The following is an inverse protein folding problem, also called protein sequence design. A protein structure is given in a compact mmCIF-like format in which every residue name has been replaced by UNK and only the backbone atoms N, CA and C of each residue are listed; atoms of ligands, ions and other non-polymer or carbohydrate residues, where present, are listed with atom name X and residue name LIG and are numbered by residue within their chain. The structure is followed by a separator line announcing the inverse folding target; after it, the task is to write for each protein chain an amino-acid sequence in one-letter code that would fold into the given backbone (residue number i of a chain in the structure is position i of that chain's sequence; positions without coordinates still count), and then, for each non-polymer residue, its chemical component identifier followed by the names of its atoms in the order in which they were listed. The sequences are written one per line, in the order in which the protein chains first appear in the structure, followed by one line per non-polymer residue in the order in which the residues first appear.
data_IF_428664287524
#
_entry.id   IF_428664287524
#
_cell.length_a   1.000
_cell.length_b   1.000
_cell.length_c   1.000
_cell.angle_alpha   90.00
_cell.angle_beta   90.00
_cell.angle_gamma   90.00
#
_symmetry.space_group_name_H-M   'P 1'
#
loop_
_entity.id
_entity.type
_entity.pdbx_description
1 polymer ?
#
# COMPACT_ATOMS: atom_id res chain seq x y z
N UNK A 1 -35.87 -3.04 -13.17
CA UNK A 1 -35.20 -3.67 -11.99
C UNK A 1 -34.50 -5.03 -11.99
N UNK A 2 -33.50 -5.27 -12.67
CA UNK A 2 -33.11 -6.38 -13.20
C UNK A 2 -32.39 -7.48 -11.55
N UNK A 3 -33.08 -8.71 -11.66
CA UNK A 3 -32.98 -9.61 -10.48
C UNK A 3 -31.33 -10.47 -11.06
N UNK A 4 -30.29 -9.73 -10.32
CA UNK A 4 -29.38 -10.65 -10.87
C UNK A 4 -29.67 -12.25 -10.28
N UNK A 5 -29.27 -13.31 -10.93
CA UNK A 5 -29.85 -14.57 -9.92
C UNK A 5 -28.35 -15.17 -9.18
N UNK A 6 -28.85 -15.21 -8.13
CA UNK A 6 -27.97 -15.11 -6.53
C UNK A 6 -26.79 -16.37 -7.65
N UNK A 7 -27.01 -17.34 -8.33
CA UNK A 7 -26.38 -18.21 -8.92
C UNK A 7 -25.17 -17.40 -9.35
N UNK A 8 -25.65 -16.62 -10.35
CA UNK A 8 -24.46 -16.21 -11.04
C UNK A 8 -23.55 -14.84 -10.33
N UNK A 9 -24.26 -14.58 -8.54
CA UNK A 9 -23.11 -13.88 -7.81
C UNK A 9 -22.16 -15.02 -7.37
N UNK A 10 -22.56 -16.14 -7.22
CA UNK A 10 -21.47 -16.61 -6.23
C UNK A 10 -20.29 -17.38 -7.52
N UNK A 11 -20.74 -17.83 -8.45
CA UNK A 11 -19.68 -18.18 -9.85
C UNK A 11 -18.60 -17.02 -9.95
N UNK A 12 -18.96 -15.45 -9.67
CA UNK A 12 -18.30 -14.58 -9.39
C UNK A 12 -17.34 -14.43 -8.31
N UNK A 13 -18.15 -14.34 -7.48
CA UNK A 13 -16.97 -14.69 -6.42
C UNK A 13 -15.71 -15.80 -5.83
N UNK A 14 -16.86 -16.84 -6.28
CA UNK A 14 -15.70 -18.12 -6.91
C UNK A 14 -14.64 -17.97 -7.42
N UNK A 15 -14.75 -17.63 -8.96
CA UNK A 15 -13.96 -16.98 -9.25
C UNK A 15 -12.67 -15.83 -8.98
N UNK A 16 -13.21 -15.16 -7.99
CA UNK A 16 -12.44 -14.02 -7.61
C UNK A 16 -11.20 -15.01 -6.86
N UNK A 17 -11.82 -15.80 -5.96
CA UNK A 17 -10.73 -16.42 -5.27
C UNK A 17 -10.18 -17.56 -6.16
N UNK A 18 -10.35 -18.11 -7.21
CA UNK A 18 -9.68 -18.75 -8.04
C UNK A 18 -8.95 -18.05 -8.31
N UNK A 19 -8.63 -16.72 -8.77
CA UNK A 19 -7.84 -15.42 -9.63
C UNK A 19 -7.01 -15.14 -8.22
N UNK A 20 -7.19 -14.95 -7.27
CA UNK A 20 -6.55 -14.65 -5.90
C UNK A 20 -5.92 -15.76 -5.96
N UNK A 21 -6.03 -17.20 -5.37
CA UNK A 21 -5.34 -18.07 -5.21
C UNK A 21 -3.97 -18.20 -6.24
N UNK A 22 -4.39 -17.69 -7.75
CA UNK A 22 -3.16 -18.61 -8.37
C UNK A 22 -2.54 -17.30 -9.12
N UNK A 23 -3.08 -16.12 -8.99
CA UNK A 23 -2.22 -14.96 -9.71
C UNK A 23 -1.60 -13.98 -8.44
N UNK A 24 -2.34 -14.17 -7.22
CA UNK A 24 -1.70 -13.70 -6.01
C UNK A 24 -1.24 -14.03 -5.08
N UNK A 25 -1.52 -15.58 -4.41
CA UNK A 25 -1.23 -16.41 -2.83
C UNK A 25 -0.21 -17.06 -3.36
N UNK A 26 -0.29 -17.48 -4.58
CA UNK A 26 0.80 -18.57 -5.23
C UNK A 26 1.84 -17.62 -5.50
N UNK A 27 2.26 -16.76 -6.15
CA UNK A 27 2.83 -16.04 -6.62
C UNK A 27 3.51 -14.97 -5.74
N UNK A 28 2.69 -14.67 -4.76
CA UNK A 28 3.27 -14.23 -3.60
C UNK A 28 3.83 -15.17 -2.19
N UNK A 29 3.73 -16.14 -2.59
CA UNK A 29 4.64 -17.14 -1.31
C UNK A 29 3.31 -17.53 -0.39
N UNK A 30 2.35 -17.41 -0.46
CA UNK A 30 1.33 -17.48 0.55
C UNK A 30 0.79 -19.03 0.59
N UNK A 31 1.17 -19.80 0.67
CA UNK A 31 0.79 -21.61 0.44
C UNK A 31 -0.30 -21.52 1.26
N UNK A 32 -0.73 -20.74 2.72
CA UNK A 32 -1.59 -21.14 3.65
C UNK A 32 -3.16 -20.71 2.99
N UNK A 33 -2.91 -18.92 2.13
CA UNK A 33 -4.19 -18.44 1.43
C UNK A 33 -4.60 -19.02 0.39
N UNK A 34 -3.17 -19.70 -0.50
CA UNK A 34 -3.71 -20.33 -2.02
C UNK A 34 -4.53 -21.54 -1.20
N UNK A 35 -4.40 -22.60 -0.56
CA UNK A 35 -5.61 -23.46 -0.02
C UNK A 35 -6.30 -23.16 0.37
N UNK A 36 -6.79 -22.18 1.83
CA UNK A 36 -7.82 -21.56 1.36
C UNK A 36 -8.62 -20.87 0.93
N UNK A 37 -8.08 -20.58 0.05
CA UNK A 37 -8.97 -19.52 -1.68
C UNK A 37 -9.53 -20.73 -2.23
N UNK A 38 -8.09 -21.61 -2.57
CA UNK A 38 -9.16 -22.84 -3.67
C UNK A 38 -9.98 -23.36 -2.46
N UNK A 39 -10.40 -23.62 -1.35
CA UNK A 39 -11.37 -24.20 -1.17
C UNK A 39 -12.83 -23.45 -0.89
N UNK A 40 -12.24 -22.16 -0.59
CA UNK A 40 -13.33 -20.98 -0.53
C UNK A 40 -14.39 -21.49 -1.82
N UNK A 41 -13.50 -20.93 -2.92
CA UNK A 41 -13.90 -21.06 -4.55
C UNK A 41 -14.79 -22.00 -4.33
N UNK A 42 -14.99 -23.55 -3.77
CA UNK A 42 -15.45 -24.26 -4.10
C UNK A 42 -16.68 -25.02 -2.87
N UNK A 43 -16.66 -23.86 -2.11
CA UNK A 43 -17.80 -24.23 -1.13
C UNK A 43 -18.78 -22.76 -0.83
N UNK A 44 -20.17 -23.48 -0.96
CA UNK A 44 -21.09 -22.14 -1.17
C UNK A 44 -21.71 -21.46 0.07
N UNK A 45 -20.80 -22.42 1.15
CA UNK A 45 -21.66 -21.91 2.44
C UNK A 45 -20.59 -20.52 2.71
N UNK A 46 -18.57 -20.81 2.32
CA UNK A 46 -17.65 -19.57 2.28
C UNK A 46 -18.16 -18.66 1.66
N UNK A 47 -18.59 -18.76 0.36
CA UNK A 47 -19.16 -17.93 -0.54
C UNK A 47 -20.58 -16.78 0.04
N UNK A 48 -21.12 -17.49 0.17
CA UNK A 48 -22.30 -17.17 1.04
C UNK A 48 -21.75 -16.37 1.96
N UNK A 49 -21.05 -16.40 3.29
CA UNK A 49 -20.41 -15.73 3.29
C UNK A 49 -19.87 -14.23 3.79
N UNK A 50 -18.80 -14.59 2.39
CA UNK A 50 -18.02 -13.58 1.80
C UNK A 50 -18.96 -12.62 1.07
N UNK A 51 -19.69 -13.20 0.74
CA UNK A 51 -20.55 -12.02 -0.20
C UNK A 51 -21.08 -10.79 0.66
N UNK A 52 -20.84 -10.81 1.79
CA UNK A 52 -21.21 -9.43 2.59
C UNK A 52 -20.14 -8.43 2.65
N UNK A 53 -18.57 -8.86 1.67
CA UNK A 53 -17.80 -7.95 1.92
C UNK A 53 -18.14 -6.60 1.21
N UNK A 54 -17.81 -5.36 1.74
CA UNK A 54 -17.83 -4.40 0.93
C UNK A 54 -17.81 -4.27 -0.66
N UNK A 55 -18.80 -3.83 -1.09
CA UNK A 55 -18.48 -3.44 -2.81
C UNK A 55 -17.12 -2.94 -3.27
N UNK A 56 -16.55 -3.56 -4.14
CA UNK A 56 -15.37 -2.81 -4.97
C UNK A 56 -13.95 -3.08 -3.79
N UNK A 57 -13.97 -4.13 -2.92
CA UNK A 57 -12.90 -4.35 -2.39
C UNK A 57 -12.50 -5.80 -2.90
N UNK A 58 -11.43 -5.97 -2.80
CA UNK A 58 -10.52 -7.58 -3.03
C UNK A 58 -11.11 -8.33 -2.29
N UNK A 59 -12.45 -9.36 -2.35
CA UNK A 59 -13.21 -10.23 -1.59
C UNK A 59 -12.44 -11.13 -0.54
N UNK A 60 -11.11 -11.76 -1.35
CA UNK A 60 -10.69 -12.73 -0.68
C UNK A 60 -9.85 -12.32 -0.21
N UNK A 61 -8.60 -10.81 -0.19
CA UNK A 61 -7.85 -10.24 1.16
C UNK A 61 -8.59 -9.92 2.17
N UNK A 62 -9.89 -9.21 1.94
CA UNK A 62 -10.39 -8.82 3.18
C UNK A 62 -11.10 -9.99 3.93
N UNK A 63 -11.97 -11.35 3.54
CA UNK A 63 -12.45 -12.15 3.86
C UNK A 63 -11.24 -12.57 4.79
N UNK A 64 -9.98 -13.56 4.33
CA UNK A 64 -8.60 -13.82 4.81
C UNK A 64 -8.04 -13.09 5.85
N UNK A 65 -8.53 -11.71 5.98
CA UNK A 65 -7.75 -11.09 6.48
C UNK A 65 -8.56 -10.39 8.09
N UNK A 66 -9.99 -11.27 8.00
CA UNK A 66 -10.91 -10.59 8.79
C UNK A 66 -10.70 -11.79 9.62
N UNK A 67 -10.65 -13.24 9.39
CA UNK A 67 -10.15 -14.58 9.97
C UNK A 67 -9.20 -14.46 10.77
N UNK A 68 -7.93 -13.94 10.05
CA UNK A 68 -6.48 -13.64 10.91
C UNK A 68 -6.59 -12.51 12.09
N UNK A 69 -7.33 -11.60 11.51
CA UNK A 69 -7.83 -10.94 12.37
C UNK A 69 -8.53 -10.68 13.86
N UNK A 70 -9.70 -11.94 13.78
CA UNK A 70 -9.75 -12.28 14.85
C UNK A 70 -9.23 -13.39 15.48
N UNK A 71 -8.29 -14.21 14.80
CA UNK A 71 -6.88 -15.01 15.58
C UNK A 71 -6.10 -13.72 16.32
N UNK A 72 -5.79 -12.75 15.78
CA UNK A 72 -4.78 -11.92 16.36
C UNK A 72 -5.18 -11.35 17.38
N UNK A 73 -6.33 -10.93 17.69
CA UNK A 73 -7.49 -10.33 18.63
C UNK A 73 -7.00 -11.49 19.84
N UNK A 74 -6.68 -12.69 19.69
CA UNK A 74 -6.70 -13.57 21.01
C UNK A 74 -7.36 -14.87 21.24
N UNK A 75 -8.54 -15.11 19.80
CA UNK A 75 -9.43 -16.54 19.91
C UNK A 75 -8.39 -17.23 20.27
N UNK A 76 -8.67 -17.90 21.01
CA UNK A 76 -8.42 -19.20 20.76
C UNK A 76 -8.87 -20.38 20.60
N UNK A 77 -8.66 -21.12 19.25
CA UNK A 77 -9.01 -21.70 17.84
C UNK A 77 -7.42 -22.68 17.26
N UNK A 78 -7.97 -24.05 17.40
CA UNK A 78 -7.14 -24.78 16.72
C UNK A 78 -6.49 -24.40 15.26
N UNK A 79 -7.01 -23.54 15.19
CA UNK A 79 -6.73 -22.82 13.11
C UNK A 79 -5.61 -21.62 13.57
N UNK A 80 -5.36 -21.26 14.63
CA UNK A 80 -4.27 -20.78 14.60
C UNK A 80 -2.65 -21.33 14.68
N UNK A 81 -2.71 -22.60 14.82
CA UNK A 81 -1.60 -23.42 14.61
C UNK A 81 -0.81 -23.50 13.44
N UNK A 82 -1.98 -23.36 12.00
CA UNK A 82 -1.85 -23.23 11.23
C UNK A 82 -1.15 -22.11 10.50
N UNK A 83 -1.28 -20.64 11.50
CA UNK A 83 -0.41 -20.00 11.00
C UNK A 83 0.52 -19.52 11.64
N UNK A 84 1.66 -18.93 10.62
CA UNK A 84 3.19 -18.79 11.02
C UNK A 84 3.38 -17.55 12.14
N UNK A 85 2.43 -16.33 11.51
CA UNK A 85 2.26 -15.73 12.11
C UNK A 85 1.69 -15.49 13.91
N UNK A 86 1.29 -16.75 14.29
CA UNK A 86 1.06 -17.23 15.01
C UNK A 86 1.35 -18.26 16.14
N UNK A 87 2.18 -19.12 15.30
CA UNK A 87 3.21 -20.09 15.93
C UNK A 87 4.83 -20.11 15.51
N UNK A 88 5.42 -20.44 15.97
CA UNK A 88 6.67 -20.94 15.75
C UNK A 88 7.02 -21.78 14.94
N UNK A 89 6.10 -22.60 15.05
CA UNK A 89 6.02 -24.39 14.14
C UNK A 89 4.19 -24.48 13.99
N UNK A 90 4.42 -23.71 12.22
CA UNK A 90 3.15 -23.64 11.97
C UNK A 90 2.95 -25.33 11.55
N UNK A 91 1.67 -26.13 11.65
CA UNK A 91 1.37 -27.50 11.21
C UNK A 91 1.31 -27.21 9.31
N UNK A 92 1.44 -28.40 8.84
CA UNK A 92 1.42 -28.40 7.51
C UNK A 92 -0.09 -27.68 6.83
N UNK A 93 -0.16 -27.07 5.51
CA UNK A 93 -1.29 -26.48 5.50
C UNK A 93 -2.88 -27.79 4.85
N UNK A 94 -2.33 -28.85 5.03
CA UNK A 94 -2.59 -30.53 4.42
C UNK A 94 -3.32 -30.12 5.83
N UNK A 95 -5.46 -30.37 5.34
CA UNK A 95 -6.30 -30.05 6.46
C UNK A 95 -6.41 -28.98 6.82
N UNK A 96 -6.02 -27.97 6.64
CA UNK A 96 -6.36 -26.76 7.69
C UNK A 96 -7.82 -26.50 6.99
N UNK A 97 -8.60 -26.91 5.47
CA UNK A 97 -9.59 -26.24 5.23
C UNK A 97 -11.00 -26.49 6.63
N UNK A 98 -11.09 -27.91 6.76
CA UNK A 98 -11.61 -28.14 7.95
C UNK A 98 -12.02 -27.36 8.92
N UNK A 99 -10.63 -26.67 9.48
CA UNK A 99 -10.59 -26.15 10.54
C UNK A 99 -11.27 -25.16 10.31
N UNK A 100 -10.59 -23.82 9.61
CA UNK A 100 -11.09 -22.89 8.16
C UNK A 100 -12.59 -23.04 8.87
N UNK A 101 -12.86 -23.58 8.08
CA UNK A 101 -14.41 -23.51 7.94
C UNK A 101 -15.43 -23.96 9.15
N UNK A 102 -14.89 -24.50 10.36
CA UNK A 102 -15.41 -24.67 11.67
C UNK A 102 -14.98 -23.16 12.35
N UNK A 103 -14.12 -22.56 12.48
CA UNK A 103 -13.73 -21.07 12.51
C UNK A 103 -14.27 -19.61 12.44
N UNK A 104 -14.96 -20.33 10.99
CA UNK A 104 -15.71 -19.44 10.48
C UNK A 104 -17.36 -19.56 10.62
N UNK A 105 -17.49 -20.60 10.73
CA UNK A 105 -19.07 -20.75 11.52
C UNK A 105 -19.20 -20.16 12.76
N UNK A 106 -18.51 -21.11 13.59
CA UNK A 106 -18.66 -20.38 14.61
C UNK A 106 -18.31 -18.59 14.99
N UNK A 107 -17.49 -17.92 14.30
CA UNK A 107 -17.18 -16.78 14.25
C UNK A 107 -18.17 -15.88 13.06
N UNK A 108 -19.21 -16.19 12.62
CA UNK A 108 -20.05 -15.90 11.28
C UNK A 108 -19.81 -14.42 11.58
N UNK A 109 -21.10 -13.93 12.85
CA UNK A 109 -21.25 -12.52 13.15
C UNK A 109 -19.89 -11.63 13.14
N UNK A 110 -19.49 -11.89 13.76
CA UNK A 110 -17.94 -11.23 13.58
C UNK A 110 -17.21 -11.26 12.21
N UNK A 111 -16.82 -11.88 11.39
CA UNK A 111 -16.43 -12.29 10.13
C UNK A 111 -17.44 -11.27 9.19
N UNK A 112 -19.07 -11.54 9.60
CA UNK A 112 -19.85 -9.97 8.37
C UNK A 112 -19.66 -8.99 9.25
N UNK A 113 -19.94 -8.52 10.13
CA UNK A 113 -19.03 -7.01 10.71
C UNK A 113 -18.30 -6.51 10.28
N UNK A 114 -17.02 -7.31 10.29
CA UNK A 114 -15.02 -7.03 9.84
C UNK A 114 -15.95 -6.64 8.44
N UNK A 115 -16.13 -7.55 7.63
CA UNK A 115 -15.93 -7.49 6.22
C UNK A 115 -16.69 -6.77 5.44
N UNK A 116 -17.94 -5.94 6.32
CA UNK A 116 -18.94 -5.35 5.83
C UNK A 116 -19.06 -3.62 6.24
N UNK A 117 -17.92 -3.99 7.04
CA UNK A 117 -17.40 -2.36 7.33
C UNK A 117 -15.83 -1.72 7.27
N UNK A 118 -14.96 -2.72 7.53
CA UNK A 118 -13.99 -3.02 6.70
C UNK A 118 -13.23 -2.87 5.50
N UNK A 119 -12.20 -1.60 5.09
CA UNK A 119 -12.02 -2.10 3.80
C UNK A 119 -9.97 -2.22 3.68
N UNK A 120 -9.99 -2.69 3.07
CA UNK A 120 -8.77 -3.21 2.34
C UNK A 120 -7.50 -1.92 2.30
N UNK A 121 -6.98 -1.66 3.16
CA UNK A 121 -5.63 -0.75 2.93
C UNK A 121 -4.22 -1.01 3.03
N UNK A 122 -3.30 -1.29 2.37
CA UNK A 122 -2.23 -1.53 1.90
C UNK A 122 -0.87 0.00 2.43
N UNK A 123 -0.12 -0.43 3.70
CA UNK A 123 0.84 0.79 3.72
C UNK A 123 2.12 -0.06 3.84
N UNK A 124 2.44 -0.14 2.55
CA UNK A 124 3.50 -0.62 1.92
C UNK A 124 4.74 0.11 2.04
N UNK A 125 6.05 -0.13 3.34
CA UNK A 125 6.92 1.03 3.59
C UNK A 125 8.40 0.79 2.77
N UNK A 126 8.75 -0.68 1.66
CA UNK A 126 9.66 -0.63 1.05
C UNK A 126 9.30 0.12 -0.35
N UNK A 127 8.09 0.67 -0.15
CA UNK A 127 7.77 1.49 -1.53
C UNK A 127 8.73 2.79 -1.84
N UNK A 128 9.19 3.47 -0.50
CA UNK A 128 10.35 4.52 -0.10
C UNK A 128 11.57 4.15 -0.68
N UNK A 129 11.76 2.74 -0.96
CA UNK A 129 13.60 2.15 -1.71
C UNK A 129 12.86 2.93 -2.89
N UNK A 130 11.82 2.29 -3.74
CA UNK A 130 11.97 3.25 -4.74
C UNK A 130 11.37 4.76 -4.97
N UNK A 131 10.66 5.25 -4.28
CA UNK A 131 10.58 6.56 -3.89
C UNK A 131 12.00 7.81 -3.94
N UNK A 132 13.06 6.96 -2.75
CA UNK A 132 14.33 7.86 -2.71
C UNK A 132 14.91 8.86 -3.94
N UNK A 133 15.14 8.09 -4.89
CA UNK A 133 15.95 8.07 -6.15
C UNK A 133 14.97 9.44 -7.14
N UNK A 134 13.83 9.38 -6.83
CA UNK A 134 12.43 10.05 -7.25
C UNK A 134 12.93 11.64 -6.49
N UNK A 135 12.37 11.47 -5.20
CA UNK A 135 13.03 12.41 -4.57
C UNK A 135 14.15 13.43 -4.65
N UNK A 136 15.07 12.43 -4.67
CA UNK A 136 16.43 13.06 -4.98
C UNK A 136 16.87 13.78 -6.52
N UNK A 137 15.60 13.40 -7.67
CA UNK A 137 16.06 13.94 -9.10
C UNK A 137 14.83 15.53 -8.47
N UNK A 138 13.76 15.49 -8.00
CA UNK A 138 12.70 16.29 -7.53
C UNK A 138 13.96 17.21 -6.91
N UNK A 139 14.47 17.19 -5.82
CA UNK A 139 15.44 17.73 -4.96
C UNK A 139 16.63 18.51 -5.88
N UNK A 140 17.53 17.69 -6.83
CA UNK A 140 18.24 18.19 -8.22
C UNK A 140 17.64 19.04 -8.62
N UNK A 141 16.52 18.84 -9.39
CA UNK A 141 15.52 19.98 -10.48
C UNK A 141 15.29 21.16 -9.46
N UNK A 142 14.49 20.88 -8.23
CA UNK A 142 14.36 22.01 -7.51
C UNK A 142 15.43 23.33 -6.74
N UNK A 143 16.59 22.81 -7.12
CA UNK A 143 17.42 23.33 -6.93
C UNK A 143 17.93 22.90 -5.19
N UNK A 144 17.90 21.95 -5.12
CA UNK A 144 18.57 21.77 -3.45
C UNK A 144 17.63 22.07 -2.28
N UNK A 145 16.55 23.32 -2.89
CA UNK A 145 15.63 23.85 -1.75
C UNK A 145 15.19 22.55 -0.71
N UNK A 146 14.82 22.82 0.18
CA UNK A 146 14.00 22.23 1.60
C UNK A 146 12.56 21.03 0.47
N UNK A 147 12.13 19.90 0.66
CA UNK A 147 11.07 19.64 0.30
C UNK A 147 10.05 20.01 0.74
N UNK A 148 8.71 20.12 0.31
CA UNK A 148 7.47 20.38 0.72
C UNK A 148 6.62 18.87 -0.19
N UNK A 149 6.56 18.03 0.80
CA UNK A 149 5.75 16.58 0.07
C UNK A 149 4.21 16.46 0.31
N UNK A 150 3.48 16.07 -0.16
CA UNK A 150 1.77 15.86 -0.22
C UNK A 150 1.67 14.39 -0.79
N UNK A 151 1.64 13.55 0.21
CA UNK A 151 0.86 11.94 -0.57
C UNK A 151 -0.35 12.46 -0.54
N UNK A 152 -0.96 11.50 -1.74
CA UNK A 152 -2.22 11.35 -2.14
C UNK A 152 -2.35 9.64 -1.41
N UNK A 153 -3.48 9.11 -1.15
CA UNK A 153 -3.95 8.00 -0.58
C UNK A 153 -2.36 7.51 0.75
N UNK A 154 -2.28 8.38 1.19
CA UNK A 154 -1.26 8.21 2.53
C UNK A 154 -1.51 7.03 3.50
N UNK A 155 -2.90 6.52 3.55
CA UNK A 155 -3.06 5.67 4.82
C UNK A 155 -2.52 5.78 6.04
N UNK A 156 -1.93 5.22 6.63
CA UNK A 156 -1.39 5.14 8.07
C UNK A 156 0.10 6.76 8.11
N UNK A 157 -0.02 7.11 6.86
CA UNK A 157 1.57 8.09 6.52
C UNK A 157 2.90 7.74 6.59
N UNK A 158 2.69 6.31 6.33
CA UNK A 158 4.44 5.54 6.94
C UNK A 158 5.15 5.70 5.96
N UNK A 159 4.90 6.50 4.60
CA UNK A 159 5.66 6.54 3.22
C UNK A 159 6.00 8.12 3.33
N UNK A 160 5.20 9.11 4.06
CA UNK A 160 5.81 10.39 3.97
C UNK A 160 7.05 10.49 4.91
N UNK A 161 7.54 9.73 5.53
CA UNK A 161 8.46 9.15 6.18
C UNK A 161 9.50 8.81 5.96
N UNK A 162 9.87 8.95 4.50
CA UNK A 162 10.74 8.24 4.04
C UNK A 162 12.22 8.53 4.07
N UNK A 163 12.59 9.57 4.16
CA UNK A 163 13.57 10.75 4.68
C UNK A 163 13.41 9.78 5.73
N UNK A 164 13.17 9.24 7.04
CA UNK A 164 13.22 9.21 8.26
C UNK A 164 13.95 7.75 8.24
N UNK A 165 13.89 7.19 7.32
CA UNK A 165 14.32 5.73 7.22
C UNK A 165 15.74 5.42 6.60
N UNK A 166 16.25 4.09 6.88
CA UNK A 166 17.56 4.08 5.71
C UNK A 166 17.63 2.65 4.87
N UNK A 167 18.39 2.75 3.99
CA UNK A 167 17.76 2.37 2.95
C UNK A 167 19.38 1.64 2.31
N UNK A 168 19.24 -0.17 1.71
CA UNK A 168 20.29 -0.87 1.32
C UNK A 168 20.13 -1.30 0.01
N UNK A 169 20.68 -0.83 -1.36
CA UNK A 169 20.24 -1.09 -2.47
C UNK A 169 21.38 -2.44 -2.69
N UNK A 170 20.80 -3.72 -2.72
CA UNK A 170 22.17 -4.51 -3.26
C UNK A 170 23.38 -4.30 -2.39
N UNK A 171 24.45 -4.75 -2.75
CA UNK A 171 25.64 -4.71 -2.07
C UNK A 171 25.95 -3.25 -2.67
N UNK A 172 25.57 -2.81 -3.77
CA UNK A 172 26.34 -1.28 -4.02
C UNK A 172 26.10 0.15 -3.20
N UNK A 173 25.08 0.23 -3.09
CA UNK A 173 24.70 1.61 -2.36
C UNK A 173 23.82 1.48 -1.19
N UNK A 174 24.17 2.46 0.31
CA UNK A 174 23.68 2.19 1.37
C UNK A 174 23.35 4.53 1.45
N UNK A 175 22.26 4.42 2.26
CA UNK A 175 21.76 5.43 2.52
C UNK A 175 20.97 5.76 3.77
N UNK A 176 20.32 7.06 3.72
CA UNK A 176 19.29 7.00 5.05
C UNK A 176 19.76 7.38 6.32
N UNK A 177 19.26 7.44 7.50
CA UNK A 177 19.30 7.76 8.68
C UNK A 177 20.36 6.34 9.33
N UNK A 178 21.41 6.76 9.27
CA UNK A 178 22.65 5.79 10.40
C UNK A 178 21.75 4.91 11.67
N UNK A 179 20.99 5.43 12.25
CA UNK A 179 20.44 4.91 13.87
C UNK A 179 18.88 5.09 13.16
N UNK A 180 18.56 4.66 12.25
CA UNK A 180 16.83 4.16 12.02
C UNK A 180 17.30 3.14 12.30
N UNK A 181 16.40 2.66 12.73
CA UNK A 181 15.44 0.82 13.54
C UNK A 181 14.81 0.38 12.25
N UNK A 182 14.80 1.21 11.14
CA UNK A 182 14.08 0.94 10.37
C UNK A 182 15.46 0.50 9.01
N UNK A 183 15.77 -0.13 8.32
CA UNK A 183 15.90 -0.38 6.94
C UNK A 183 15.43 -1.36 5.99
N UNK A 184 15.22 -0.44 4.47
CA UNK A 184 14.64 -0.64 3.86
C UNK A 184 15.39 -0.89 2.83
N UNK A 185 15.40 -2.44 2.12
CA UNK A 185 16.32 -3.27 1.02
C UNK A 185 15.29 -3.59 -0.55
N UNK A 186 16.33 -3.02 -1.27
CA UNK A 186 15.93 -2.98 -2.60
C UNK A 186 16.94 -3.41 -3.30
N UNK A 187 16.47 -4.49 -4.42
CA UNK A 187 17.69 -5.40 -5.56
C UNK A 187 17.36 -4.16 -6.62
N UNK A 188 18.62 -4.02 -6.81
CA UNK A 188 19.04 -2.87 -8.07
C UNK A 188 18.97 -4.05 -8.93
N UNK A 189 17.74 -3.51 -10.64
CA UNK A 189 18.09 -4.78 -11.43
C UNK A 189 18.49 -4.03 -12.50
N UNK A 190 18.88 -4.46 -13.62
CA UNK A 190 19.05 -3.60 -14.87
C UNK A 190 21.04 -3.77 -14.51
N UNK A 191 21.55 -2.21 -15.99
CA UNK A 191 23.00 -1.69 -15.50
C UNK A 191 23.23 -0.51 -15.55
N UNK A 192 21.62 0.21 -15.01
CA UNK A 192 21.82 1.71 -14.95
C UNK A 192 21.52 1.68 -12.87
N UNK A 193 22.22 2.61 -12.85
CA UNK A 193 22.04 3.24 -11.01
C UNK A 193 21.55 4.72 -11.18
N UNK A 194 20.38 4.40 -10.57
CA UNK A 194 19.31 5.51 -9.88
C UNK A 194 20.49 6.56 -9.62
N UNK A 195 19.76 7.97 -9.54
CA UNK A 195 20.35 8.86 -8.76
C UNK A 195 20.50 8.88 -7.06
N UNK A 196 21.00 8.51 -6.46
CA UNK A 196 21.43 8.19 -4.85
C UNK A 196 21.55 9.46 -4.21
N UNK A 197 21.10 9.99 -3.21
CA UNK A 197 21.51 11.37 -2.42
C UNK A 197 22.55 10.90 -1.72
N UNK A 198 23.67 11.55 -1.72
CA UNK A 198 24.92 11.59 -0.17
C UNK A 198 24.20 11.67 0.78
N UNK A 199 23.76 12.33 0.73
CA UNK A 199 22.49 13.04 2.03
C UNK A 199 21.14 13.60 1.63
N UNK A 200 20.29 12.87 2.67
CA UNK A 200 18.98 12.91 2.08
C UNK A 200 18.57 13.85 1.55
N UNK A 201 17.60 14.54 1.11
CA UNK A 201 17.21 15.65 0.39
C UNK A 201 16.56 16.25 2.31
N UNK A 202 16.32 17.59 2.35
CA UNK A 202 15.73 17.58 3.57
C UNK A 202 14.54 17.94 3.54
N UNK A 203 13.34 17.64 4.48
CA UNK A 203 11.74 17.83 3.96
C UNK A 203 11.54 18.78 5.13
N UNK A 204 10.49 19.55 4.80
CA UNK A 204 9.99 20.60 6.13
C UNK A 204 8.94 20.73 5.92
N UNK A 205 7.62 20.04 4.98
CA UNK A 205 6.53 19.75 5.53
C UNK A 205 6.37 18.84 4.88
N UNK A 206 5.46 17.79 5.33
CA UNK A 206 4.83 16.49 5.27
C UNK A 206 3.27 16.45 5.26
N UNK A 207 2.62 16.39 4.25
CA UNK A 207 1.02 16.44 4.40
C UNK A 207 0.63 15.32 3.99
N UNK A 208 -0.11 13.89 4.60
CA UNK A 208 -0.77 13.09 3.96
C UNK A 208 -2.22 12.92 3.71
N UNK A 209 -3.38 12.93 2.51
CA UNK A 209 -4.69 13.59 2.48
C UNK A 209 -4.92 11.57 1.91
N UNK A 210 -5.85 11.40 2.65
CA UNK A 210 -6.56 9.98 2.56
C UNK A 210 -8.24 10.05 2.81
N UNK A 211 -8.78 9.44 1.83
CA UNK A 211 -10.37 9.26 2.56
C UNK A 211 -10.49 8.66 3.69
N UNK A 212 -9.73 7.64 4.31
CA UNK A 212 -9.91 6.66 5.39
C UNK A 212 -8.54 6.55 5.74
N UNK A 213 -7.89 7.41 6.72
CA UNK A 213 -6.75 7.41 7.39
C UNK A 213 -6.67 6.61 8.58
N UNK A 214 -5.59 6.21 8.76
CA UNK A 214 -5.70 4.78 9.86
C UNK A 214 -4.79 5.54 10.86
N UNK A 215 -5.71 5.44 12.31
CA UNK A 215 -5.43 6.49 13.05
C UNK A 215 -4.37 5.25 13.91
N UNK A 216 -2.90 5.64 13.86
CA UNK A 216 -1.87 4.67 14.80
C UNK A 216 -1.72 4.75 15.80
N UNK A 217 -2.72 5.69 16.70
CA UNK A 217 -2.63 5.62 18.19
C UNK A 217 -3.39 4.56 18.32
N UNK A 218 -4.48 4.07 17.58
CA UNK A 218 -5.91 3.02 17.92
C UNK A 218 -4.94 1.64 17.93
N UNK A 219 -4.85 0.92 18.77
CA UNK A 219 -4.93 -0.73 18.53
C UNK A 219 -5.43 -0.97 17.90
N UNK A 220 -6.70 -1.53 17.57
CA UNK A 220 -7.42 -2.02 16.62
C UNK A 220 -7.43 -1.86 15.17
N UNK A 221 -7.13 -0.10 15.06
CA UNK A 221 -6.93 0.33 13.60
C UNK A 221 -5.35 -0.48 13.03
N UNK A 222 -4.72 -0.49 13.77
CA UNK A 222 -3.00 -0.98 13.83
C UNK A 222 -3.39 -2.89 13.88
N UNK A 223 -4.21 -3.15 14.58
CA UNK A 223 -4.78 -4.62 14.32
C UNK A 223 -4.80 -5.05 12.79
N UNK A 224 -5.86 -4.36 12.61
CA UNK A 224 -6.37 -4.54 11.06
C UNK A 224 -5.30 -4.00 10.20
N UNK A 225 -4.62 -2.96 9.87
CA UNK A 225 -3.33 -2.96 9.42
C UNK A 225 -2.85 -4.34 9.26
N UNK A 226 -1.77 -4.97 10.54
CA UNK A 226 -1.40 -6.12 10.61
C UNK A 226 -1.78 -7.18 10.06
N UNK A 227 -3.54 -7.61 10.50
CA UNK A 227 -3.90 -8.45 9.59
C UNK A 227 -3.81 -8.67 7.97
N UNK A 228 -4.16 -7.55 7.45
CA UNK A 228 -3.78 -7.46 5.84
C UNK A 228 -2.62 -7.91 5.17
N UNK A 229 -1.44 -7.55 6.55
CA UNK A 229 -0.17 -8.23 6.44
C UNK A 229 -0.59 -9.99 6.41
N UNK A 230 -0.18 -10.46 5.12
CA UNK A 230 -0.03 -12.77 4.91
C UNK A 230 0.75 -13.20 6.02
N UNK A 231 0.13 -14.60 6.51
CA UNK A 231 0.62 -15.07 7.49
C UNK A 231 2.27 -15.29 7.36
N UNK A 232 2.42 -15.73 6.52
CA UNK A 232 3.83 -16.45 5.98
C UNK A 232 5.35 -14.80 5.89
N UNK A 233 4.35 -13.66 5.41
CA UNK A 233 5.38 -12.68 5.44
C UNK A 233 5.61 -11.86 6.53
N UNK A 234 6.67 -12.49 7.66
CA UNK A 234 7.05 -11.94 8.89
C UNK A 234 7.82 -10.52 8.61
N UNK A 235 8.73 -10.65 7.78
CA UNK A 235 9.62 -9.65 7.57
C UNK A 235 8.72 -8.41 7.63
N UNK A 236 7.44 -8.47 6.45
CA UNK A 236 6.56 -6.80 6.38
C UNK A 236 6.11 -6.64 7.84
N UNK A 237 5.70 -7.85 8.88
CA UNK A 237 4.91 -7.44 10.06
C UNK A 237 6.17 -6.96 10.83
N UNK A 238 7.59 -6.90 10.56
CA UNK A 238 8.64 -6.44 11.48
C UNK A 238 8.75 -4.88 11.24
N UNK A 239 8.65 -4.98 9.59
CA UNK A 239 8.97 -3.89 9.20
C UNK A 239 7.43 -2.35 9.23
N UNK A 240 6.53 -3.22 9.16
CA UNK A 240 5.19 -2.27 10.01
C UNK A 240 5.44 -1.88 11.01
N UNK A 241 5.99 -2.85 11.90
CA UNK A 241 5.86 -2.32 13.54
C UNK A 241 6.87 -1.33 13.73
N UNK A 242 8.25 -1.35 13.31
CA UNK A 242 8.79 -0.05 12.71
C UNK A 242 8.68 0.74 12.64
N UNK A 243 8.09 0.91 11.48
CA UNK A 243 7.60 1.94 10.96
C UNK A 243 6.40 3.11 11.59
N UNK A 244 5.39 2.19 12.18
CA UNK A 244 4.69 2.38 13.57
C UNK A 244 5.20 3.17 14.71
N UNK A 245 6.35 2.84 14.63
CA UNK A 245 7.25 3.25 15.73
C UNK A 245 7.99 4.75 15.53
N UNK A 246 8.21 5.07 14.35
CA UNK A 246 8.97 6.04 14.02
C UNK A 246 7.51 7.28 13.87
N UNK A 247 6.82 6.35 13.02
CA UNK A 247 5.68 7.35 12.53
C UNK A 247 5.12 7.69 14.04
N UNK A 248 4.56 7.24 15.32
CA UNK A 248 4.00 7.79 16.59
C UNK A 248 5.37 8.91 17.28
N UNK A 249 6.37 9.29 16.91
CA UNK A 249 7.24 9.56 16.99
C UNK A 249 7.48 11.47 16.37
N UNK A 250 7.38 11.00 15.06
CA UNK A 250 7.31 11.73 14.11
C UNK A 250 6.08 12.71 13.64
N UNK A 251 4.71 11.72 14.02
CA UNK A 251 3.55 12.32 13.99
C UNK A 251 3.41 13.12 12.86
N UNK A 252 3.36 12.81 11.46
CA UNK A 252 3.07 13.44 10.20
C UNK A 252 1.59 13.70 10.34
N UNK A 253 1.49 15.26 9.88
CA UNK A 253 0.40 15.58 9.54
C UNK A 253 -0.48 15.18 8.31
N UNK A 254 -2.24 14.61 8.72
CA UNK A 254 -2.59 13.96 8.27
C UNK A 254 -3.97 14.25 7.81
N UNK A 255 -4.74 14.24 7.00
CA UNK A 255 -6.08 14.89 6.61
C UNK A 255 -6.44 14.10 6.12
N UNK A 256 -7.52 13.94 6.90
CA UNK A 256 -9.25 13.26 6.03
C UNK A 256 -9.93 13.54 5.22
N UNK A 257 -9.98 13.09 3.98
CA UNK A 257 -11.33 13.72 2.65
C UNK A 257 -10.17 13.56 1.48
N UNK A 258 -11.16 13.68 0.88
CA UNK A 258 -10.78 14.23 -0.88
C UNK A 258 -10.32 14.80 -1.48
N UNK A 259 -8.86 13.74 -1.88
CA UNK A 259 -7.45 14.77 -2.38
C UNK A 259 -7.63 15.63 -2.94
N UNK A 260 -8.75 15.52 -4.25
CA UNK A 260 -8.93 16.45 -5.71
C UNK A 260 -9.91 17.64 -4.67
N UNK A 261 -10.20 17.78 -3.51
CA UNK A 261 -11.05 18.77 -2.72
C UNK A 261 -9.88 19.19 -2.45
N UNK A 262 -8.97 18.54 -1.19
CA UNK A 262 -7.88 19.37 -0.11
C UNK A 262 -6.86 19.77 -1.08
N UNK A 263 -6.22 19.10 -1.92
CA UNK A 263 -5.01 19.37 -2.70
C UNK A 263 -4.67 20.91 -2.91
N UNK A 264 -5.49 21.80 -3.77
CA UNK A 264 -6.05 23.06 -4.27
C UNK A 264 -5.54 24.42 -2.98
N UNK A 265 -6.16 23.47 -1.76
CA UNK A 265 -6.09 24.51 -0.19
C UNK A 265 -4.70 24.13 0.09
N UNK A 266 -4.60 23.25 0.25
CA UNK A 266 -2.88 22.99 0.96
C UNK A 266 -1.83 23.47 0.36
N UNK A 267 -1.85 23.20 -1.11
CA UNK A 267 -0.94 23.77 -2.19
C UNK A 267 -0.71 25.34 -1.75
N UNK A 268 -1.43 26.39 -1.68
CA UNK A 268 -2.02 27.92 -1.12
C UNK A 268 -0.94 27.97 -0.03
N UNK A 269 -0.78 27.13 0.63
CA UNK A 269 -0.13 26.90 2.28
C UNK A 269 1.40 26.79 2.06
N UNK A 270 1.79 26.05 0.60
CA UNK A 270 3.32 25.47 0.99
C UNK A 270 4.33 26.42 0.86
N UNK A 271 5.36 26.75 1.66
CA UNK A 271 6.23 27.79 1.80
C UNK A 271 6.86 27.84 0.38
N UNK A 272 7.07 29.28 -0.30
CA UNK A 272 7.30 29.41 -1.56
C UNK A 272 9.07 29.14 -1.99
N UNK A 273 9.53 29.25 -0.40
CA UNK A 273 10.91 28.59 -0.56
C UNK A 273 11.60 26.95 -0.35
N UNK A 274 10.18 26.18 -0.80
CA UNK A 274 10.21 24.90 -1.28
C UNK A 274 10.44 24.29 -2.42
N UNK A 275 10.84 23.09 -2.68
CA UNK A 275 10.51 22.12 -4.09
C UNK A 275 9.04 21.49 -3.49
N UNK A 276 7.58 22.08 -4.32
CA UNK A 276 6.82 21.33 -3.81
C UNK A 276 6.49 19.71 -4.81
N UNK A 277 6.58 18.45 -3.79
CA UNK A 277 6.32 17.38 -4.55
C UNK A 277 4.90 16.83 -4.27
N UNK A 278 4.33 16.24 -4.83
CA UNK A 278 3.02 15.65 -4.89
C UNK A 278 3.28 14.14 -5.24
N UNK A 279 2.97 13.19 -4.42
CA UNK A 279 3.27 11.76 -4.98
C UNK A 279 2.27 11.04 -4.32
N UNK A 280 2.15 9.71 -5.32
CA UNK A 280 1.27 8.70 -4.64
C UNK A 280 1.98 7.28 -5.25
N UNK A 281 1.32 6.30 -4.19
CA UNK A 281 1.87 4.98 -4.68
C UNK A 281 0.65 3.83 -4.79
N UNK A 282 0.35 3.13 -5.64
CA UNK A 282 -0.72 2.61 -5.65
C UNK A 282 -1.95 3.06 -5.66
N UNK A 283 -2.23 4.69 -5.80
CA UNK A 283 -3.59 5.32 -5.03
C UNK A 283 -4.54 5.70 -6.23
N UNK A 284 -3.81 6.04 -7.41
CA UNK A 284 -4.91 6.38 -8.82
C UNK A 284 -5.64 5.41 -9.25
N UNK A 285 -5.15 4.14 -9.08
CA UNK A 285 -5.60 2.62 -9.73
C UNK A 285 -7.35 2.44 -9.10
N UNK A 286 -7.39 3.48 -8.30
CA UNK A 286 -8.58 3.70 -6.84
C UNK A 286 -9.60 4.96 -7.58
N UNK A 287 -8.68 6.14 -8.80
CA UNK A 287 -9.42 6.87 -9.19
C UNK A 287 -9.88 6.59 -10.61
N UNK A 288 -11.45 7.27 -11.11
CA UNK A 288 -11.84 7.30 -12.18
C UNK A 288 -11.04 8.12 -12.60
N UNK A 289 -11.12 7.51 -14.52
CA UNK A 289 -10.49 8.25 -15.45
C UNK A 289 -10.81 9.97 -15.00
N UNK A 290 -11.66 10.71 -14.61
CA UNK A 290 -12.51 11.68 -14.77
C UNK A 290 -11.62 12.38 -13.25
N UNK A 291 -11.66 11.56 -11.95
CA UNK A 291 -10.53 11.65 -11.16
C UNK A 291 -9.25 11.88 -11.49
N UNK A 292 -8.69 11.34 -11.97
CA UNK A 292 -7.08 11.04 -12.89
C UNK A 292 -6.87 12.59 -13.59
N UNK A 293 -7.96 13.26 -14.70
CA UNK A 293 -7.84 14.06 -15.02
C UNK A 293 -8.13 15.56 -14.54
N UNK A 294 -9.13 15.51 -13.28
CA UNK A 294 -9.44 16.61 -12.58
C UNK A 294 -7.60 17.18 -11.44
N UNK A 295 -6.95 15.99 -11.34
CA UNK A 295 -5.84 15.99 -10.71
C UNK A 295 -4.68 16.86 -11.12
N UNK A 296 -4.41 16.31 -13.20
CA UNK A 296 -4.06 16.75 -13.64
C UNK A 296 -4.15 18.23 -14.08
N UNK A 297 -5.53 18.90 -14.29
CA UNK A 297 -6.18 19.94 -14.12
C UNK A 297 -5.60 20.81 -12.99
N UNK A 298 -5.59 20.45 -11.87
CA UNK A 298 -5.71 20.86 -10.44
C UNK A 298 -3.94 21.89 -10.50
N UNK A 299 -3.06 20.47 -10.60
CA UNK A 299 -1.54 20.77 -10.76
C UNK A 299 -1.13 21.52 -11.84
N UNK A 300 -1.79 21.62 -13.14
CA UNK A 300 -1.63 22.81 -14.42
C UNK A 300 -1.92 24.01 -13.54
N UNK A 301 -3.17 24.20 -13.32
CA UNK A 301 -3.58 25.01 -12.47
C UNK A 301 -3.48 25.86 -11.64
N UNK A 302 -1.83 24.77 -10.34
CA UNK A 302 -1.18 25.78 -9.53
C UNK A 302 -0.14 26.06 -9.76
N UNK A 303 0.50 25.39 -11.31
CA UNK A 303 1.96 25.69 -11.73
C UNK A 303 2.08 27.01 -12.74
N UNK A 304 0.58 27.47 -12.79
CA UNK A 304 0.50 28.98 -13.09
C UNK A 304 1.55 29.90 -11.94
N UNK A 305 1.47 29.45 -10.86
CA UNK A 305 2.50 30.36 -10.03
C UNK A 305 3.31 29.94 -8.84
N UNK A 306 3.64 28.66 -9.28
CA UNK A 306 4.73 27.67 -8.64
C UNK A 306 5.06 26.54 -9.61
N UNK A 307 6.81 26.36 -9.13
CA UNK A 307 7.03 25.06 -9.86
C UNK A 307 6.36 23.53 -8.98
N UNK A 308 6.22 22.41 -9.48
CA UNK A 308 5.48 21.70 -8.88
C UNK A 308 6.38 20.24 -9.51
N UNK A 309 6.83 19.49 -8.72
CA UNK A 309 7.23 17.81 -9.34
C UNK A 309 5.47 17.30 -8.48
N UNK A 310 5.27 15.71 -9.70
CA UNK A 310 4.80 14.91 -9.23
C UNK A 310 5.13 13.78 -9.62
N UNK A 311 5.32 12.50 -8.51
CA UNK A 311 5.89 11.68 -8.63
C UNK A 311 4.70 10.40 -8.35
N UNK A 312 4.86 9.65 -9.41
CA UNK A 312 4.11 8.52 -9.50
C UNK A 312 4.30 7.05 -9.54
N UNK A 313 4.00 6.21 -8.22
CA UNK A 313 4.62 4.85 -8.24
C UNK A 313 3.25 4.23 -8.88
N UNK A 314 2.56 3.75 -10.44
CA UNK A 314 1.38 3.21 -10.46
C UNK A 314 1.51 2.20 -11.08
N UNK A 315 0.71 0.67 -11.34
CA UNK A 315 1.02 0.09 -12.23
C UNK A 315 -0.23 0.06 -13.09
N UNK A 316 0.10 -0.21 -14.60
CA UNK A 316 -0.85 0.61 -15.82
C UNK A 316 -2.14 -0.94 -15.96
N UNK A 317 -1.89 -1.79 -15.60
CA UNK A 317 -2.36 -3.03 -15.30
C UNK A 317 -1.57 -4.40 -14.04
N UNK A 318 -2.89 -5.06 -13.76
CA UNK A 318 -2.44 -5.97 -13.30
C UNK A 318 -1.41 -7.31 -13.58
N UNK A 319 -1.20 -7.28 -14.99
CA UNK A 319 -0.01 -8.28 -15.35
C UNK A 319 1.32 -7.17 -15.97
N UNK A 320 1.25 -6.18 -15.60
CA UNK A 320 2.84 -4.83 -15.68
C UNK A 320 3.17 -5.03 -14.15
N UNK A 321 4.49 -4.53 -14.37
CA UNK A 321 5.46 -4.11 -13.38
C UNK A 321 5.15 -2.48 -13.26
N UNK A 322 4.46 -1.96 -11.98
CA UNK A 322 4.76 -0.95 -11.71
C UNK A 322 5.86 0.22 -12.53
N UNK A 323 5.26 1.20 -12.84
CA UNK A 323 5.84 2.42 -13.33
C UNK A 323 6.84 3.11 -12.55
N UNK A 324 7.70 4.23 -12.68
CA UNK A 324 7.82 5.22 -11.71
C UNK A 324 7.99 6.50 -12.96
N UNK A 325 7.24 7.55 -12.57
CA UNK A 325 6.95 8.31 -13.60
C UNK A 325 7.20 10.17 -12.80
N UNK A 326 7.92 10.51 -13.57
CA UNK A 326 8.29 11.96 -12.84
C UNK A 326 7.72 13.03 -13.58
N UNK A 327 6.61 13.44 -13.20
CA UNK A 327 6.01 14.62 -14.02
C UNK A 327 6.43 15.99 -13.14
N UNK A 328 6.59 16.82 -14.24
CA UNK A 328 7.10 18.41 -14.18
C UNK A 328 5.88 19.48 -14.88
N UNK A 329 5.40 20.06 -13.56
CA UNK A 329 4.69 21.60 -13.99
C UNK A 329 4.92 22.31 -13.76
N UNK A 330 4.77 23.53 -15.06
CA UNK A 330 5.73 24.81 -14.96
C UNK A 330 4.78 25.70 -15.87
N UNK A 331 4.00 27.06 -15.56
CA UNK A 331 3.67 27.69 -16.23
C UNK A 331 2.42 27.20 -17.09
N UNK A 332 1.60 26.29 -16.37
CA UNK A 332 1.14 25.34 -16.93
C UNK A 332 1.30 24.34 -18.49
N UNK A 333 2.17 24.22 -18.36
CA UNK A 333 2.79 23.04 -19.21
C UNK A 333 2.90 21.94 -17.95
N UNK A 334 2.78 20.49 -18.93
CA UNK A 334 2.84 19.59 -17.82
C UNK A 334 4.11 18.62 -18.77
N UNK A 335 5.39 18.14 -18.41
CA UNK A 335 6.37 17.43 -19.06
C UNK A 335 6.42 15.67 -17.91
N UNK A 336 6.25 14.58 -18.46
CA UNK A 336 6.33 13.83 -18.24
C UNK A 336 7.75 12.76 -18.54
N UNK A 337 7.91 12.20 -17.45
CA UNK A 337 9.30 11.26 -17.79
C UNK A 337 9.11 9.82 -17.26
N UNK A 338 9.37 8.78 -17.86
CA UNK A 338 9.69 7.57 -17.13
C UNK A 338 10.86 7.89 -16.67
N UNK A 339 11.18 6.84 -15.61
CA UNK A 339 12.59 6.89 -15.16
C UNK A 339 12.94 5.58 -14.33
N UNK A 340 11.72 4.52 -14.12
CA UNK A 340 12.49 3.74 -13.30
C UNK A 340 10.99 2.28 -13.64
N UNK A 341 11.08 1.12 -13.70
CA UNK A 341 10.32 -0.02 -13.27
C UNK A 341 10.61 -0.86 -12.08
N UNK A 342 9.64 -1.11 -10.89
CA UNK A 342 9.84 -1.40 -9.95
C UNK A 342 8.42 -3.08 -9.55
N UNK A 343 9.13 -3.41 -8.27
CA UNK A 343 8.00 -4.34 -8.15
C UNK A 343 6.75 -3.63 -7.23
N UNK A 344 5.89 -4.27 -7.19
CA UNK A 344 4.49 -3.43 -6.28
C UNK A 344 5.05 -3.48 -4.95
N UNK A 345 6.13 -4.26 -4.02
CA UNK A 345 5.76 -3.72 -2.95
C UNK A 345 7.52 -3.14 -2.53
N UNK A 346 8.19 -2.89 -3.70
CA UNK A 346 9.81 -1.90 -3.32
C UNK A 346 10.67 -2.87 -2.69
N UNK A 347 10.35 -4.24 -3.34
CA UNK A 347 11.76 -5.44 -3.60
C UNK A 347 12.79 -5.09 -4.42
N UNK A 348 12.37 -4.78 -5.19
CA UNK A 348 13.29 -4.56 -6.96
C UNK A 348 12.66 -3.42 -7.58
N UNK A 349 14.04 -2.59 -8.07
CA UNK A 349 14.04 -1.38 -8.99
C UNK A 349 14.56 -1.69 -10.12
N UNK A 350 14.00 -0.84 -11.44
CA UNK A 350 15.22 -1.15 -12.44
C UNK A 350 14.89 0.49 -13.15
N UNK A 351 16.22 0.91 -13.46
CA UNK A 351 16.10 2.33 -13.71
C UNK A 351 16.33 2.17 -15.24
N UNK A 352 15.75 3.03 -15.75
CA UNK A 352 15.43 3.18 -17.40
C UNK A 352 16.28 4.11 -17.55
N UNK A 353 16.00 5.84 -17.22
CA UNK A 353 16.63 7.03 -17.66
C UNK A 353 18.21 7.12 -17.81
#
# INVERSE_FOLDING_TARGET
MSQSNPASGLDDLAQRFRLFASRESEVNFSPLYTVLARNIAADPDMLMLARFARPDQPVANLFLAAVHYLLLSGIQHPLAAFYPSLTTLPEISIGVYPVFRNFCREHTEQIIDIISSRGVQTNEVCRCACLLPMFEIAAQLGRKRPLAIIEIGTSAGLNLLWDQYSYRYSDVFSSGTRTSALQLDCDLQGSRIPPFPAELPNVTLRVGLDLHPINISDPDAVLWLRALIWPEHSERVVRLQRALEIARQQRPLIMAGDALKLLPVIMTNVPADTTLCVFHSFTLNQFSDEGRKQLSNILVNASKSREIFRISYESQSESEDPVLELYLYLQSLETKQVLARASAHGSWLEWLA
#
